data_IF_241206574873
#
_entry.id   IF_241206574873
#
_cell.length_a   1.000
_cell.length_b   1.000
_cell.length_c   1.000
_cell.angle_alpha   90.00
_cell.angle_beta   90.00
_cell.angle_gamma   90.00
#
_symmetry.space_group_name_H-M   'P 1'
#
loop_
_entity.id
_entity.type
_entity.pdbx_description
1 polymer ?
#
# COMPACT_ATOMS: atom_id res chain seq x y z
N UNK A 1 -48.82 15.46 -27.15
CA UNK A 1 -49.18 15.64 -28.20
C UNK A 1 -48.99 16.82 -28.31
N UNK A 2 -47.73 17.49 -29.18
CA UNK A 2 -47.39 17.68 -30.19
C UNK A 2 -48.67 18.88 -30.74
N UNK A 3 -48.48 20.34 -31.10
CA UNK A 3 -47.25 20.76 -32.18
C UNK A 3 -47.52 22.03 -32.00
N UNK A 4 -46.56 22.80 -33.05
CA UNK A 4 -46.46 23.92 -33.32
C UNK A 4 -45.11 25.09 -33.73
N UNK A 5 -44.18 24.14 -33.51
CA UNK A 5 -43.65 24.45 -35.45
C UNK A 5 -44.58 25.59 -36.45
N UNK A 6 -44.01 26.50 -36.01
CA UNK A 6 -44.47 27.54 -37.41
C UNK A 6 -44.18 29.20 -36.94
N UNK A 7 -42.74 29.54 -36.26
CA UNK A 7 -42.35 31.05 -36.74
C UNK A 7 -41.11 30.80 -36.86
N UNK A 8 -40.70 29.98 -37.79
CA UNK A 8 -39.50 29.82 -38.70
C UNK A 8 -40.30 30.58 -39.86
N UNK A 9 -39.48 32.27 -39.23
CA UNK A 9 -39.48 33.72 -40.45
C UNK A 9 -39.24 34.62 -39.58
N UNK A 10 -37.73 34.66 -39.56
CA UNK A 10 -37.10 36.19 -39.72
C UNK A 10 -37.71 37.28 -38.07
N UNK A 11 -35.89 37.14 -37.72
CA UNK A 11 -35.54 38.06 -37.94
C UNK A 11 -33.87 38.00 -37.20
N UNK A 12 -33.34 38.26 -37.70
CA UNK A 12 -31.69 38.72 -37.65
C UNK A 12 -31.20 39.33 -36.63
N UNK A 13 -31.43 39.53 -35.31
CA UNK A 13 -30.97 40.51 -34.34
C UNK A 13 -30.54 39.45 -32.89
N UNK A 14 -28.84 39.16 -32.77
CA UNK A 14 -28.62 38.90 -31.84
C UNK A 14 -27.17 38.50 -31.79
N UNK A 15 -25.64 39.18 -32.18
CA UNK A 15 -24.84 38.97 -32.02
C UNK A 15 -24.30 38.62 -30.76
N UNK A 16 -23.31 37.81 -30.84
CA UNK A 16 -22.25 37.41 -29.89
C UNK A 16 -22.71 37.09 -28.74
N UNK A 17 -21.85 35.86 -28.59
CA UNK A 17 -21.50 35.08 -27.16
C UNK A 17 -21.72 34.24 -26.82
N UNK A 18 -21.86 33.40 -27.20
CA UNK A 18 -21.99 31.70 -26.48
C UNK A 18 -20.76 31.53 -26.88
N UNK A 19 -20.02 31.53 -25.70
CA UNK A 19 -18.46 30.50 -25.65
C UNK A 19 -18.65 29.46 -25.22
N UNK A 20 -18.80 28.38 -26.10
CA UNK A 20 -19.13 27.11 -25.42
C UNK A 20 -17.93 27.00 -25.00
N UNK A 21 -18.06 26.90 -23.47
CA UNK A 21 -17.14 26.12 -22.54
C UNK A 21 -17.06 25.20 -22.32
N UNK A 22 -16.19 24.15 -23.35
CA UNK A 22 -16.08 22.74 -23.17
C UNK A 22 -15.27 22.95 -21.87
N UNK A 23 -15.70 22.36 -20.88
CA UNK A 23 -14.91 22.34 -19.65
C UNK A 23 -14.93 20.50 -19.49
N UNK A 24 -13.58 20.67 -19.85
CA UNK A 24 -12.54 19.43 -20.20
C UNK A 24 -12.58 18.78 -18.80
N UNK A 25 -13.35 18.00 -18.29
CA UNK A 25 -13.11 17.65 -17.17
C UNK A 25 -12.40 16.38 -16.92
N UNK A 26 -11.37 17.05 -16.92
CA UNK A 26 -9.85 16.25 -17.22
C UNK A 26 -10.29 15.38 -15.93
N UNK A 27 -10.43 13.63 -16.24
CA UNK A 27 -10.29 13.28 -14.86
C UNK A 27 -9.29 13.18 -14.21
N UNK A 28 -9.45 14.13 -12.98
CA UNK A 28 -8.39 14.04 -11.82
C UNK A 28 -8.04 12.11 -11.68
N UNK A 29 -6.91 12.09 -12.20
CA UNK A 29 -6.56 10.48 -11.92
C UNK A 29 -5.41 11.16 -10.30
N UNK A 30 -5.86 11.00 -9.34
CA UNK A 30 -5.30 11.35 -8.47
C UNK A 30 -5.02 9.72 -7.71
N UNK A 31 -3.30 9.50 -9.13
CA UNK A 31 -2.62 8.19 -8.85
C UNK A 31 -1.41 9.01 -7.43
N UNK A 32 -2.24 8.61 -6.32
CA UNK A 32 -1.65 8.83 -5.05
C UNK A 32 -1.21 7.06 -5.07
N UNK A 33 -0.50 6.65 -6.02
CA UNK A 33 0.21 5.72 -5.52
C UNK A 33 1.81 5.84 -4.65
N UNK A 34 1.58 6.52 -3.51
CA UNK A 34 2.49 6.03 -2.48
C UNK A 34 2.09 4.94 -2.01
N UNK A 35 2.22 3.89 -3.10
CA UNK A 35 2.37 2.22 -2.08
C UNK A 35 3.80 2.24 -0.74
N UNK A 36 3.82 2.51 -0.08
CA UNK A 36 4.76 2.51 0.53
C UNK A 36 5.75 1.21 0.31
N UNK A 37 6.63 1.63 0.36
CA UNK A 37 7.36 0.40 -0.36
C UNK A 37 7.24 -0.92 0.82
N UNK A 38 6.78 -1.92 0.27
CA UNK A 38 6.96 -2.62 1.20
C UNK A 38 8.26 -3.38 1.64
N UNK A 39 8.41 -2.80 3.16
CA UNK A 39 9.09 -2.91 3.99
C UNK A 39 9.41 -4.91 3.82
N UNK A 40 11.18 -4.71 3.67
CA UNK A 40 11.84 -5.85 4.61
C UNK A 40 13.10 -6.25 5.25
N UNK A 41 13.52 -6.96 5.51
CA UNK A 41 14.79 -6.96 6.58
C UNK A 41 15.16 -8.29 6.09
N UNK A 42 16.75 -8.50 6.00
CA UNK A 42 17.18 -9.34 5.35
C UNK A 42 18.09 -10.17 7.33
N UNK A 43 17.67 -11.09 7.33
CA UNK A 43 18.47 -12.11 8.94
C UNK A 43 19.44 -12.96 8.31
N UNK A 44 20.77 -12.97 8.72
CA UNK A 44 21.49 -14.05 8.08
C UNK A 44 22.05 -14.95 9.57
N UNK A 45 21.75 -15.90 9.73
CA UNK A 45 21.88 -16.87 10.18
C UNK A 45 22.68 -18.09 9.97
N UNK A 46 23.70 -17.55 9.19
CA UNK A 46 24.87 -19.07 8.55
C UNK A 46 25.51 -18.68 9.59
N UNK A 47 25.79 -17.77 10.25
CA UNK A 47 27.31 -17.87 11.48
C UNK A 47 26.94 -18.88 13.01
N UNK A 48 25.46 -18.99 12.61
CA UNK A 48 24.50 -19.79 13.57
C UNK A 48 24.77 -20.94 13.73
N UNK A 49 24.86 -21.56 14.67
CA UNK A 49 24.65 -23.41 14.78
C UNK A 49 22.71 -23.49 15.51
N UNK A 50 22.41 -23.68 14.38
CA UNK A 50 21.01 -24.23 15.32
C UNK A 50 20.46 -25.23 15.41
N UNK A 51 21.93 -26.31 15.59
CA UNK A 51 21.27 -27.80 16.01
C UNK A 51 21.09 -26.90 17.90
N UNK A 52 22.08 -26.13 18.45
CA UNK A 52 22.16 -25.63 19.43
C UNK A 52 21.06 -24.96 20.23
N UNK A 53 21.18 -24.93 21.97
CA UNK A 53 20.31 -23.65 22.11
C UNK A 53 20.85 -22.40 22.29
N UNK A 54 21.89 -21.93 21.99
CA UNK A 54 22.53 -20.57 22.37
C UNK A 54 22.09 -20.51 20.77
N UNK A 55 22.96 -21.02 19.69
CA UNK A 55 22.55 -20.46 18.83
C UNK A 55 21.01 -19.94 18.47
N UNK A 56 20.14 -21.10 18.81
CA UNK A 56 18.65 -20.79 18.09
C UNK A 56 18.19 -19.97 19.09
N UNK A 57 18.56 -18.95 20.31
CA UNK A 57 18.25 -18.11 21.11
C UNK A 57 18.62 -16.47 20.35
N UNK A 58 20.00 -17.13 19.86
CA UNK A 58 20.38 -16.16 19.15
C UNK A 58 19.79 -15.45 17.40
N UNK A 59 18.92 -16.50 17.43
CA UNK A 59 18.47 -16.63 15.61
C UNK A 59 17.37 -15.91 16.11
N UNK A 60 16.71 -16.23 17.25
CA UNK A 60 14.92 -16.03 17.73
C UNK A 60 14.96 -14.47 18.39
N UNK A 61 16.59 -14.13 19.03
CA UNK A 61 16.71 -12.45 18.94
C UNK A 61 16.52 -12.03 17.47
N UNK A 62 17.30 -12.35 16.81
CA UNK A 62 18.02 -11.38 15.86
C UNK A 62 16.57 -11.59 14.55
N UNK A 63 15.71 -12.69 14.42
CA UNK A 63 14.41 -12.58 13.68
C UNK A 63 13.40 -11.88 14.91
N UNK A 64 13.32 -11.43 16.13
CA UNK A 64 12.59 -10.70 16.44
C UNK A 64 12.54 -9.25 16.10
N UNK A 65 13.72 -8.98 16.20
CA UNK A 65 14.12 -7.23 16.13
C UNK A 65 13.48 -7.00 14.50
N UNK A 66 14.26 -8.21 13.66
CA UNK A 66 13.64 -8.03 11.97
C UNK A 66 11.93 -7.88 11.71
N UNK A 67 11.62 -9.01 12.74
CA UNK A 67 9.93 -8.89 12.80
C UNK A 67 9.50 -7.35 13.19
N UNK A 68 9.91 -6.80 14.35
CA UNK A 68 9.65 -5.50 14.60
C UNK A 68 10.01 -4.19 13.57
N UNK A 69 11.00 -4.49 12.75
CA UNK A 69 11.19 -3.22 11.87
C UNK A 69 9.76 -3.59 10.18
N UNK A 70 10.00 -4.35 10.25
CA UNK A 70 9.27 -4.97 8.93
C UNK A 70 7.25 -4.47 9.53
N UNK A 71 6.95 -5.31 10.66
CA UNK A 71 5.71 -4.77 11.27
C UNK A 71 5.34 -3.31 11.67
N UNK A 72 6.02 -3.05 12.26
CA UNK A 72 5.65 -1.47 12.67
C UNK A 72 5.03 -0.58 12.04
N UNK A 73 4.18 -0.26 12.56
CA UNK A 73 3.01 1.24 11.67
C UNK A 73 3.71 1.70 10.83
N UNK A 74 4.27 2.74 11.17
CA UNK A 74 5.10 3.78 10.86
C UNK A 74 6.88 3.69 11.21
N UNK A 75 7.52 4.35 10.60
CA UNK A 75 8.96 4.41 10.76
C UNK A 75 9.08 5.44 11.98
N UNK A 76 8.07 6.33 12.41
CA UNK A 76 7.90 6.83 13.81
C UNK A 76 7.47 6.20 14.65
N UNK A 77 6.62 5.04 14.36
CA UNK A 77 5.66 4.96 15.23
C UNK A 77 6.37 3.14 15.88
N UNK A 78 7.39 3.04 16.00
CA UNK A 78 8.03 1.74 16.18
C UNK A 78 7.74 1.00 17.49
N UNK A 79 6.96 1.58 18.57
CA UNK A 79 6.24 0.67 19.75
C UNK A 79 4.98 0.34 18.82
N UNK A 80 4.01 0.46 17.77
CA UNK A 80 2.78 0.26 17.37
C UNK A 80 3.69 -0.79 15.75
N UNK A 81 3.34 -2.02 16.94
CA UNK A 81 3.93 -2.95 16.27
C UNK A 81 2.89 -3.92 16.12
N UNK A 82 2.21 -4.83 15.11
CA UNK A 82 1.05 -5.61 14.52
C UNK A 82 1.21 -6.89 15.05
N UNK A 83 0.86 -7.43 16.49
CA UNK A 83 0.78 -8.38 16.91
C UNK A 83 0.72 -9.42 16.24
N UNK A 84 -0.04 -9.78 14.89
CA UNK A 84 -0.54 -10.68 13.67
C UNK A 84 0.67 -11.05 12.63
N UNK A 85 0.90 -9.85 12.20
CA UNK A 85 1.61 -9.75 11.42
C UNK A 85 3.22 -10.25 12.00
N UNK A 86 3.24 -9.73 13.10
CA UNK A 86 4.90 -10.16 13.71
C UNK A 86 4.83 -12.06 14.21
N UNK A 87 3.84 -12.51 14.45
CA UNK A 87 3.84 -13.75 14.38
C UNK A 87 3.69 -14.56 13.27
N UNK A 88 2.99 -13.99 12.12
CA UNK A 88 3.24 -14.82 10.91
C UNK A 88 4.73 -14.37 10.20
N UNK A 89 5.41 -13.56 10.44
CA UNK A 89 6.54 -13.00 10.16
C UNK A 89 7.96 -13.76 10.92
N UNK A 90 7.55 -14.09 12.14
CA UNK A 90 8.12 -15.18 12.64
C UNK A 90 8.16 -16.83 12.38
N UNK A 91 6.77 -17.13 12.17
CA UNK A 91 6.01 -18.47 12.16
C UNK A 91 7.47 -18.76 10.67
N UNK A 92 6.91 -17.61 9.45
CA UNK A 92 7.18 -18.37 8.06
C UNK A 92 9.23 -18.06 7.74
N UNK A 93 9.29 -17.41 8.78
CA UNK A 93 11.21 -17.10 8.80
C UNK A 93 11.56 -18.75 9.73
N UNK A 94 10.83 -19.07 10.52
CA UNK A 94 10.96 -20.22 11.27
C UNK A 94 11.39 -21.28 10.32
N UNK A 95 10.23 -21.56 9.74
CA UNK A 95 9.33 -22.60 8.47
C UNK A 95 10.69 -22.63 7.53
N UNK A 96 11.24 -20.94 6.90
CA UNK A 96 12.29 -20.64 6.16
C UNK A 96 13.57 -21.66 6.39
N UNK A 97 13.91 -21.08 7.71
CA UNK A 97 15.15 -21.71 8.50
C UNK A 97 15.53 -22.94 9.15
N UNK A 98 14.18 -23.99 8.97
CA UNK A 98 13.91 -25.49 8.67
C UNK A 98 13.53 -25.66 10.55
N UNK A 99 13.52 -24.15 11.32
CA UNK A 99 13.24 -24.78 12.84
C UNK A 99 11.47 -24.86 13.12
N UNK A 100 11.19 -26.19 12.63
CA UNK A 100 9.72 -26.29 12.83
C UNK A 100 10.03 -27.04 14.95
N UNK A 101 9.24 -26.63 15.88
CA UNK A 101 9.16 -26.84 16.75
C UNK A 101 8.12 -28.29 16.67
N UNK A 102 8.29 -29.29 16.63
CA UNK A 102 7.83 -30.47 17.01
C UNK A 102 7.16 -30.19 18.27
#
# INVERSE_FOLDING_TARGET
>A
MITHAQHALCSLLSIAGAVTLVLAAAPATAQSSDVEPMRTAHVSYADLDLGRPAGRATFERRLAGAASQVCAASVWQRYAVDPTCRERALDRARRAAGIVRD
#
